data_IF_763728685794
#
_entry.id   IF_763728685794
#
_cell.length_a   1.000
_cell.length_b   1.000
_cell.length_c   1.000
_cell.angle_alpha   90.00
_cell.angle_beta   90.00
_cell.angle_gamma   90.00
#
_symmetry.space_group_name_H-M   'P 1'
#
loop_
_entity.id
_entity.type
_entity.pdbx_description
1 polymer ?
#
# COMPACT_ATOMS: atom_id res chain seq x y z
N UNK A 1 -19.33 -9.26 -10.00
CA UNK A 1 -17.83 -9.15 -9.48
C UNK A 1 -17.76 -9.39 -8.03
N UNK A 2 -16.68 -10.26 -7.72
CA UNK A 2 -16.55 -10.08 -6.12
C UNK A 2 -15.76 -9.34 -5.56
N UNK A 3 -15.77 -9.79 -4.08
CA UNK A 3 -15.07 -8.55 -3.44
C UNK A 3 -13.38 -8.78 -3.76
N UNK A 4 -12.42 -8.00 -3.47
CA UNK A 4 -11.01 -8.10 -3.97
C UNK A 4 -10.98 -8.95 -2.90
N UNK A 5 -10.83 -8.93 -1.55
CA UNK A 5 -10.39 -9.94 -0.40
C UNK A 5 -10.88 -11.62 -0.84
N UNK A 6 -12.23 -11.73 -1.66
CA UNK A 6 -12.39 -12.95 -2.07
C UNK A 6 -11.54 -13.40 -3.16
N UNK A 7 -11.32 -13.01 -3.78
CA UNK A 7 -10.18 -12.64 -5.01
C UNK A 7 -8.86 -13.31 -4.68
N UNK A 8 -8.34 -12.39 -3.58
CA UNK A 8 -7.07 -12.24 -3.37
C UNK A 8 -7.08 -13.25 -2.27
N UNK A 9 -7.94 -13.97 -1.77
CA UNK A 9 -7.84 -14.90 -0.95
C UNK A 9 -7.43 -16.09 -1.69
N UNK A 10 -8.37 -16.12 -2.74
CA UNK A 10 -8.18 -17.45 -3.96
C UNK A 10 -6.41 -17.52 -4.24
N UNK A 11 -6.39 -16.31 -4.80
CA UNK A 11 -5.22 -16.55 -5.30
C UNK A 11 -3.78 -17.09 -4.16
N UNK A 12 -4.14 -16.70 -3.31
CA UNK A 12 -3.30 -17.52 -2.11
C UNK A 12 -3.11 -18.51 -1.72
N UNK A 13 -4.08 -19.13 -2.54
CA UNK A 13 -4.90 -20.59 -1.45
C UNK A 13 -4.14 -21.51 -2.73
N UNK A 14 -3.37 -20.66 -4.24
CA UNK A 14 -3.26 -21.18 -5.50
C UNK A 14 -1.61 -21.02 -5.59
N UNK A 15 -0.74 -20.03 -4.59
CA UNK A 15 -0.18 -19.87 -4.29
C UNK A 15 0.82 -18.01 -5.84
N UNK A 16 -0.57 -17.49 -6.10
CA UNK A 16 -0.23 -16.80 -6.90
C UNK A 16 0.28 -15.55 -6.25
N UNK A 17 0.15 -15.52 -5.14
CA UNK A 17 1.07 -14.32 -3.92
C UNK A 17 2.30 -13.96 -4.10
N UNK A 18 2.93 -15.13 -4.49
CA UNK A 18 4.22 -15.31 -4.93
C UNK A 18 4.89 -14.25 -6.38
N UNK A 19 4.11 -14.52 -6.92
CA UNK A 19 4.53 -13.95 -8.25
C UNK A 19 3.83 -12.51 -8.02
N UNK A 20 2.97 -11.75 -7.72
CA UNK A 20 2.88 -10.34 -7.09
C UNK A 20 3.98 -9.82 -6.32
N UNK A 21 4.37 -10.51 -5.35
CA UNK A 21 5.81 -10.21 -4.64
C UNK A 21 6.83 -9.86 -6.13
N UNK A 22 7.01 -11.07 -7.03
CA UNK A 22 8.12 -10.89 -7.66
C UNK A 22 8.40 -10.02 -8.90
N UNK A 23 6.32 -9.60 -9.27
CA UNK A 23 6.19 -8.57 -9.60
C UNK A 23 6.12 -6.85 -9.54
N UNK A 24 6.16 -6.78 -8.28
CA UNK A 24 6.23 -5.12 -7.48
C UNK A 24 7.43 -5.31 -6.51
N UNK A 25 8.26 -5.98 -6.85
CA UNK A 25 9.94 -5.89 -6.00
C UNK A 25 10.08 -4.83 -6.20
N UNK A 26 10.11 -4.16 -7.51
CA UNK A 26 11.53 -3.49 -8.20
C UNK A 26 10.50 -2.00 -7.49
N UNK A 27 9.11 -1.51 -7.81
CA UNK A 27 8.43 -0.73 -7.59
C UNK A 27 8.72 0.05 -5.95
N UNK A 28 8.52 -0.89 -5.04
CA UNK A 28 8.69 -1.34 -3.52
C UNK A 28 9.62 -0.80 -3.61
N UNK A 29 10.97 -1.58 -3.89
CA UNK A 29 12.35 -1.27 -3.73
C UNK A 29 12.90 0.62 -4.19
N UNK A 30 11.70 1.12 -4.68
CA UNK A 30 12.43 2.56 -5.41
C UNK A 30 11.59 3.23 -4.59
N UNK A 31 10.46 2.82 -3.88
CA UNK A 31 9.47 3.74 -2.81
C UNK A 31 9.89 3.10 -1.16
N UNK A 32 10.29 2.28 -1.21
CA UNK A 32 11.12 2.35 0.34
C UNK A 32 12.52 3.10 0.39
N UNK A 33 13.02 2.91 -0.38
CA UNK A 33 14.42 3.46 -0.40
C UNK A 33 14.36 4.84 -0.04
N UNK A 34 13.35 5.63 -1.27
CA UNK A 34 12.99 6.96 -1.27
C UNK A 34 12.46 7.62 0.27
N UNK A 35 11.61 6.60 0.86
CA UNK A 35 11.11 6.31 2.41
C UNK A 35 11.65 6.39 3.22
N UNK A 36 13.02 5.53 3.77
CA UNK A 36 13.52 5.44 4.46
C UNK A 36 14.72 5.88 4.60
N UNK A 37 14.92 6.46 3.59
CA UNK A 37 16.19 7.32 3.26
C UNK A 37 16.31 8.56 4.04
N UNK A 38 14.57 9.33 4.23
CA UNK A 38 14.73 10.61 4.66
C UNK A 38 14.40 10.41 6.44
N UNK A 39 14.63 8.85 7.12
CA UNK A 39 14.17 8.41 8.42
C UNK A 39 16.10 8.23 9.28
N UNK A 40 15.77 9.15 9.58
CA UNK A 40 17.43 8.82 10.70
C UNK A 40 17.51 8.64 12.37
N UNK A 41 16.40 8.04 12.80
CA UNK A 41 15.37 7.58 13.79
C UNK A 41 14.64 6.18 13.71
N UNK A 42 14.50 5.32 15.15
CA UNK A 42 13.82 4.20 15.36
C UNK A 42 12.90 4.87 14.40
N UNK A 43 11.68 3.74 13.45
CA UNK A 43 10.54 4.15 13.07
C UNK A 43 9.67 2.65 13.13
N UNK A 44 7.94 2.86 13.59
CA UNK A 44 7.50 2.36 13.17
C UNK A 44 6.88 2.32 11.67
N UNK A 45 6.61 1.13 11.42
CA UNK A 45 5.98 0.77 10.22
C UNK A 45 4.31 -0.16 9.72
N UNK A 46 3.20 0.05 8.80
CA UNK A 46 2.44 -0.28 8.68
C UNK A 46 2.66 -0.84 7.29
N UNK A 47 2.16 -1.84 6.82
CA UNK A 47 1.63 -2.26 5.35
C UNK A 47 0.36 -2.43 5.37
N UNK A 48 -0.42 -1.44 4.22
CA UNK A 48 -2.02 -1.53 4.17
C UNK A 48 -2.34 -2.52 3.48
N UNK A 49 -2.72 -3.59 3.06
CA UNK A 49 -3.06 -4.39 2.21
C UNK A 49 -1.82 -5.09 2.46
N UNK A 50 -1.20 -6.09 2.99
CA UNK A 50 -0.12 -6.54 3.02
C UNK A 50 0.14 -7.85 2.21
N UNK A 51 -0.91 -8.17 2.07
CA UNK A 51 -0.93 -9.84 1.36
C UNK A 51 0.12 -10.49 2.08
N UNK A 52 0.77 -11.43 1.33
CA UNK A 52 1.78 -12.64 2.22
C UNK A 52 2.53 -11.89 2.83
N UNK A 53 2.92 -10.58 3.08
CA UNK A 53 3.69 -9.96 4.14
C UNK A 53 4.85 -9.81 3.70
N UNK A 54 5.77 -10.00 2.44
CA UNK A 54 6.62 -9.73 1.99
C UNK A 54 7.63 -8.36 1.77
N UNK A 55 6.69 -6.77 2.22
CA UNK A 55 7.29 -6.41 2.80
C UNK A 55 7.47 -5.77 3.94
N UNK A 56 6.50 -6.46 4.67
CA UNK A 56 6.51 -6.47 6.42
C UNK A 56 7.69 -6.86 6.67
N UNK A 57 8.77 -8.32 6.02
CA UNK A 57 9.14 -8.89 6.70
C UNK A 57 10.42 -8.18 5.98
N UNK A 58 10.74 -7.37 4.74
CA UNK A 58 11.68 -7.11 4.05
C UNK A 58 11.73 -5.70 4.96
N UNK A 59 10.97 -4.98 5.65
CA UNK A 59 11.13 -3.56 6.29
C UNK A 59 11.43 -3.78 7.95
N UNK A 60 10.49 -4.98 8.14
CA UNK A 60 11.02 -5.65 9.68
C UNK A 60 12.78 -5.65 10.00
N UNK A 61 13.45 -6.48 8.72
CA UNK A 61 14.97 -6.26 8.40
C UNK A 61 15.83 -4.93 8.72
N UNK A 62 14.87 -4.16 8.50
CA UNK A 62 16.16 -2.61 8.87
C UNK A 62 16.28 -2.49 10.85
N UNK A 63 17.42 -2.10 11.06
CA UNK A 63 18.06 -2.23 12.12
C UNK A 63 17.42 -0.35 12.44
N UNK A 64 16.70 0.33 11.77
CA UNK A 64 15.70 1.44 12.29
C UNK A 64 14.43 1.07 12.51
N UNK A 65 13.83 -0.42 12.11
CA UNK A 65 12.51 -0.62 12.15
C UNK A 65 12.51 -0.91 13.44
N UNK A 66 12.07 -0.28 14.28
CA UNK A 66 11.77 -0.92 15.60
C UNK A 66 10.18 -1.82 15.85
N UNK A 67 9.12 -1.95 14.85
CA UNK A 67 7.90 -2.39 14.58
C UNK A 67 7.65 -2.60 12.61
N UNK A 68 7.09 -3.14 12.51
CA UNK A 68 6.27 -3.64 11.59
C UNK A 68 5.09 -4.75 11.55
N UNK A 69 4.24 -4.03 10.86
CA UNK A 69 2.72 -4.33 11.08
C UNK A 69 2.38 -4.53 9.68
N UNK A 70 1.97 -5.30 9.67
CA UNK A 70 0.92 -5.66 8.43
C UNK A 70 -0.93 -6.13 8.71
N UNK A 71 -1.04 -5.39 7.33
CA UNK A 71 -2.96 -5.34 7.55
C UNK A 71 -3.54 -5.63 5.92
N UNK A 72 -3.83 -6.79 6.09
CA UNK A 72 -5.10 -7.31 5.02
C UNK A 72 -6.50 -7.77 5.54
N UNK A 73 -7.28 -7.63 4.51
CA UNK A 73 -8.75 -8.07 4.58
C UNK A 73 -8.72 -9.58 3.99
N UNK A 74 -7.93 -10.43 3.24
CA UNK A 74 -7.79 -11.71 2.55
C UNK A 74 -7.40 -12.37 3.68
N UNK A 75 -8.10 -13.26 4.40
CA UNK A 75 -7.73 -14.37 5.69
C UNK A 75 -6.62 -15.32 4.81
N UNK A 76 -6.80 -15.81 3.75
CA UNK A 76 -5.29 -16.95 3.37
C UNK A 76 -4.45 -15.71 3.37
N UNK A 77 -4.10 -14.71 2.51
CA UNK A 77 -3.00 -13.64 2.50
C UNK A 77 -2.32 -13.78 3.89
N UNK A 78 -2.87 -13.59 4.83
CA UNK A 78 -2.68 -13.21 5.98
C UNK A 78 -2.17 -14.82 7.07
N UNK A 79 -2.54 -15.43 6.69
CA UNK A 79 -2.34 -17.10 6.99
C UNK A 79 -0.80 -17.88 6.07
N UNK A 80 -0.87 -17.14 4.58
CA UNK A 80 0.31 -17.25 4.15
C UNK A 80 1.31 -16.14 4.84
N UNK A 81 1.40 -15.04 4.87
CA UNK A 81 2.06 -14.10 5.90
C UNK A 81 2.88 -14.61 6.73
N UNK A 82 1.85 -15.29 7.99
CA UNK A 82 2.19 -16.02 9.00
C UNK A 82 2.99 -16.88 9.31
N UNK A 83 2.45 -17.56 8.20
CA UNK A 83 3.51 -18.88 7.96
C UNK A 83 4.85 -18.41 7.36
N UNK A 84 5.13 -17.28 7.07
CA UNK A 84 6.49 -17.42 6.49
C UNK A 84 7.02 -16.02 7.68
N UNK A 85 6.62 -15.37 8.55
CA UNK A 85 7.44 -14.50 9.34
C UNK A 85 6.31 -14.46 10.62
N UNK A 86 7.37 -14.15 11.49
CA UNK A 86 6.94 -13.44 12.92
C UNK A 86 6.85 -12.21 13.21
N UNK A 87 6.52 -11.45 12.04
CA UNK A 87 5.34 -10.09 12.63
C UNK A 87 4.28 -9.97 12.81
N UNK A 88 3.99 -8.63 13.19
CA UNK A 88 2.43 -8.27 13.36
C UNK A 88 1.45 -8.52 12.07
N UNK A 89 0.77 -9.89 12.16
CA UNK A 89 -0.36 -9.55 11.22
C UNK A 89 -1.53 -10.18 10.93
N UNK A 90 -2.90 -8.71 11.00
CA UNK A 90 -3.74 -8.29 11.22
C UNK A 90 -5.06 -8.83 10.10
N UNK A 91 -5.83 -9.78 10.14
CA UNK A 91 -6.65 -9.89 9.22
C UNK A 91 -7.95 -9.04 10.06
N UNK A 92 -8.45 -8.37 9.17
CA UNK A 92 -9.52 -7.31 9.16
C UNK A 92 -9.34 -6.50 7.87
N UNK A 93 -10.96 -6.16 7.63
CA UNK A 93 -11.21 -4.74 6.47
C UNK A 93 -10.27 -3.97 6.74
N UNK A 94 -9.88 -3.03 5.61
CA UNK A 94 -9.01 -1.92 5.44
C UNK A 94 -10.30 -0.55 5.97
N UNK A 95 -11.02 -0.64 5.53
CA UNK A 95 -12.42 0.07 6.20
C UNK A 95 -12.85 0.43 7.35
N UNK A 96 -12.43 -0.80 8.18
CA UNK A 96 -12.82 -1.30 9.74
C UNK A 96 -11.87 -1.05 10.65
N UNK A 97 -10.36 -1.02 9.90
CA UNK A 97 -9.16 -0.65 11.10
C UNK A 97 -8.88 0.18 11.15
N UNK A 98 -8.73 0.31 12.46
CA UNK A 98 -8.30 1.38 13.63
C UNK A 98 -6.99 0.91 14.76
N UNK A 99 -5.59 0.98 14.13
CA UNK A 99 -4.92 0.87 15.11
C UNK A 99 -4.78 1.66 15.99
N UNK A 100 -4.59 0.99 17.16
CA UNK A 100 -4.16 1.29 18.52
C UNK A 100 -2.62 2.26 18.83
N UNK A 101 -1.47 2.08 18.10
CA UNK A 101 -0.67 3.14 18.25
C UNK A 101 -0.39 3.76 16.41
N UNK A 102 -0.01 5.06 16.38
CA UNK A 102 0.41 5.42 14.74
C UNK A 102 1.80 4.97 14.61
N UNK A 103 1.62 5.20 12.93
CA UNK A 103 3.14 4.82 12.74
C UNK A 103 3.81 6.26 12.10
N UNK A 104 4.90 5.60 12.12
CA UNK A 104 5.48 6.83 11.14
C UNK A 104 6.04 6.52 9.56
N UNK A 105 5.86 5.82 9.07
CA UNK A 105 5.90 5.21 7.67
C UNK A 105 4.66 4.33 7.28
N UNK A 106 3.65 4.48 6.83
CA UNK A 106 2.70 3.75 6.09
C UNK A 106 3.25 3.75 4.45
N UNK A 107 2.92 2.15 4.56
CA UNK A 107 2.92 2.31 3.12
C UNK A 107 1.45 1.59 2.64
N UNK A 108 1.57 1.15 1.01
CA UNK A 108 0.24 0.72 0.35
C UNK A 108 0.70 0.47 -1.37
N UNK A 109 0.42 -1.14 -1.46
CA UNK A 109 1.25 -1.14 -2.99
C UNK A 109 -0.53 -1.87 -3.26
N UNK A 110 -0.83 -1.29 -4.34
CA UNK A 110 -1.66 -1.80 -5.34
C UNK A 110 -3.23 -2.42 -4.56
N UNK A 111 -3.69 -1.41 -3.12
CA UNK A 111 -4.94 -1.58 -2.71
C UNK A 111 -5.88 -0.57 -2.70
N UNK A 112 -5.77 0.73 -2.85
CA UNK A 112 -6.44 1.96 -2.66
C UNK A 112 -7.31 1.58 -3.64
N UNK A 113 -7.01 1.55 -4.91
CA UNK A 113 -8.39 1.44 -5.79
C UNK A 113 -9.29 0.29 -5.43
N UNK A 114 -9.07 -0.68 -5.13
CA UNK A 114 -10.27 -1.55 -4.66
C UNK A 114 -11.32 -0.89 -3.20
N UNK A 115 -10.23 -0.18 -2.62
CA UNK A 115 -11.80 0.11 -1.79
C UNK A 115 -13.15 1.13 -2.30
N UNK A 116 -13.89 1.04 -0.87
CA UNK A 116 -15.20 1.52 -1.67
C UNK A 116 -14.87 3.52 -1.72
N UNK A 117 -14.17 3.67 -0.51
CA UNK A 117 -14.20 5.13 -0.54
C UNK A 117 -12.59 5.88 0.20
N UNK A 118 -11.54 5.08 -0.87
CA UNK A 118 -10.32 5.66 -0.88
C UNK A 118 -10.48 6.95 0.12
N UNK A 119 -10.96 7.93 -0.50
CA UNK A 119 -10.88 9.47 0.07
C UNK A 119 -11.28 9.28 1.74
N UNK A 120 -12.15 8.45 2.06
CA UNK A 120 -12.37 8.42 3.75
C UNK A 120 -11.03 7.60 4.22
N UNK A 121 -10.16 6.61 3.83
CA UNK A 121 -9.46 5.80 4.16
C UNK A 121 -8.11 6.68 3.86
N UNK A 122 -7.67 7.56 3.01
CA UNK A 122 -7.28 8.58 2.98
C UNK A 122 -6.84 9.44 4.14
N UNK A 123 -8.21 10.52 4.51
CA UNK A 123 -8.41 10.95 5.64
C UNK A 123 -8.03 10.10 6.94
N UNK A 124 -8.62 9.11 7.40
CA UNK A 124 -8.43 8.12 8.26
C UNK A 124 -6.75 7.78 8.75
N UNK A 125 -6.17 7.59 7.87
CA UNK A 125 -5.08 6.85 7.29
C UNK A 125 -3.65 9.12 8.05
N UNK A 126 -4.23 10.09 7.60
CA UNK A 126 -3.83 11.07 7.72
C UNK A 126 -4.39 11.46 9.33
N UNK A 127 -5.46 11.45 9.56
CA UNK A 127 -5.81 11.79 11.50
C UNK A 127 -5.70 11.01 12.67
N UNK A 128 -5.91 9.51 12.19
CA UNK A 128 -5.41 8.62 12.98
C UNK A 128 -4.09 7.65 12.67
N UNK A 129 -3.81 7.21 11.88
CA UNK A 129 -2.86 6.04 11.53
C UNK A 129 -1.71 6.86 11.56
N UNK A 130 -1.29 8.30 11.07
CA UNK A 130 -0.03 8.96 11.18
C UNK A 130 0.19 9.32 11.93
N UNK A 131 1.40 9.16 13.12
CA UNK A 131 2.12 10.43 13.49
C UNK A 131 2.67 11.51 12.94
N UNK A 132 2.37 12.74 14.08
CA UNK A 132 3.16 13.78 13.40
C UNK A 132 4.73 13.68 12.96
N UNK A 133 4.42 14.23 11.63
CA UNK A 133 5.94 14.18 10.81
C UNK A 133 6.07 12.80 10.11
N UNK A 134 4.73 11.56 10.46
CA UNK A 134 4.44 10.50 9.55
C UNK A 134 4.37 11.17 8.08
N UNK A 135 4.54 9.73 7.56
CA UNK A 135 4.79 9.59 6.16
C UNK A 135 4.39 8.09 5.52
N UNK A 136 2.86 8.79 4.22
CA UNK A 136 2.40 7.77 3.89
C UNK A 136 3.01 7.67 1.97
N UNK A 137 3.29 6.37 2.12
CA UNK A 137 3.55 6.17 0.50
C UNK A 137 2.76 5.07 0.01
N UNK A 138 2.73 5.00 -1.42
CA UNK A 138 1.28 4.45 -2.08
C UNK A 138 1.92 4.40 -3.37
N UNK A 139 1.86 2.87 -4.07
CA UNK A 139 2.32 2.33 -5.29
C UNK A 139 0.75 2.03 -6.17
N UNK A 140 0.50 2.65 -7.18
CA UNK A 140 -0.69 2.00 -8.07
C UNK A 140 -0.43 1.82 -9.42
N UNK A 141 -0.97 0.78 -10.22
CA UNK A 141 -1.02 0.53 -11.26
C UNK A 141 -1.45 0.67 -12.18
N UNK A 142 -3.30 0.45 -11.64
CA UNK A 142 -4.07 0.96 -12.32
C UNK A 142 -4.37 2.31 -12.09
N UNK A 143 -4.12 3.08 -13.15
CA UNK A 143 -4.44 4.68 -12.97
C UNK A 143 -4.86 5.10 -14.82
N UNK A 144 -5.83 5.85 -14.96
CA UNK A 144 -6.23 6.48 -16.21
C UNK A 144 -5.08 6.14 -17.41
N UNK A 145 -3.85 7.06 -17.01
CA UNK A 145 -2.58 7.28 -18.34
C UNK A 145 -1.90 6.17 -18.25
N UNK A 146 -1.97 4.71 -17.54
CA UNK A 146 -1.79 3.45 -17.72
C UNK A 146 -2.81 3.17 -18.57
N UNK A 147 -3.15 2.87 -19.91
CA UNK A 147 -3.62 1.86 -20.69
C UNK A 147 -3.69 0.77 -20.52
N UNK A 148 -2.80 0.29 -20.34
CA UNK A 148 -2.70 -1.01 -20.30
C UNK A 148 -3.25 -1.70 -19.22
N UNK A 149 -3.67 -0.85 -18.09
CA UNK A 149 -4.53 -1.31 -17.04
C UNK A 149 -5.84 -1.03 -17.06
N UNK A 150 -6.30 -0.73 -18.42
CA UNK A 150 -7.56 0.08 -18.26
C UNK A 150 -8.66 -1.28 -18.33
N UNK A 151 -8.52 -2.32 -18.93
CA UNK A 151 -9.02 -3.85 -18.67
C UNK A 151 -9.16 -4.86 -17.23
N UNK A 152 -7.91 -4.47 -16.59
CA UNK A 152 -7.76 -5.11 -15.65
C UNK A 152 -9.34 -5.65 -14.41
N UNK A 153 -10.17 -4.64 -14.11
CA UNK A 153 -11.23 -4.87 -13.60
C UNK A 153 -12.08 -6.02 -13.92
N UNK A 154 -12.04 -5.83 -15.79
CA UNK A 154 -12.90 -7.43 -15.88
C UNK A 154 -12.19 -8.64 -16.17
N UNK A 155 -10.53 -8.58 -16.62
CA UNK A 155 -9.72 -9.68 -16.04
C UNK A 155 -9.90 -10.39 -14.86
N UNK A 156 -9.53 -9.63 -13.51
CA UNK A 156 -9.87 -9.76 -12.17
C UNK A 156 -10.66 -9.82 -11.62
N UNK A 157 -11.87 -9.93 -12.20
CA UNK A 157 -12.98 -9.96 -12.16
C UNK A 157 -13.61 -8.94 -10.79
N UNK A 158 -12.87 -7.91 -9.89
CA UNK A 158 -13.47 -7.28 -8.90
C UNK A 158 -13.91 -5.34 -8.87
N UNK A 159 -14.71 -4.96 -9.01
CA UNK A 159 -14.79 -3.52 -9.12
C UNK A 159 -13.47 -3.09 -8.67
N UNK A 160 -12.71 -1.96 -9.67
CA UNK A 160 -11.60 -1.09 -9.22
C UNK A 160 -11.96 0.23 -9.56
N UNK A 161 -11.55 1.37 -8.67
CA UNK A 161 -11.44 2.97 -8.81
C UNK A 161 -10.52 3.46 -10.09
N UNK A 162 -10.81 3.62 -11.48
CA UNK A 162 -9.89 4.37 -12.25
C UNK A 162 -9.87 5.76 -11.87
N UNK A 163 -8.85 5.98 -11.52
CA UNK A 163 -8.63 7.64 -11.37
C UNK A 163 -7.26 8.32 -11.89
N UNK A 164 -7.42 9.37 -12.43
CA UNK A 164 -6.13 9.68 -13.09
C UNK A 164 -5.53 10.39 -11.94
N UNK A 165 -3.68 10.50 -12.38
CA UNK A 165 -2.80 11.36 -11.64
C UNK A 165 -3.30 12.31 -10.51
N UNK A 166 -3.83 13.64 -10.96
CA UNK A 166 -4.29 14.43 -10.92
C UNK A 166 -5.58 14.31 -9.74
N UNK A 167 -6.01 13.39 -9.99
CA UNK A 167 -7.37 12.79 -8.99
C UNK A 167 -6.78 11.79 -7.49
N UNK A 168 -6.05 11.51 -7.88
CA UNK A 168 -5.14 10.67 -6.73
C UNK A 168 -4.57 11.42 -5.87
N UNK A 169 -3.83 13.27 -5.94
CA UNK A 169 -3.25 13.97 -5.81
C UNK A 169 -4.15 14.95 -5.08
N UNK A 170 -5.23 14.86 -5.57
CA UNK A 170 -6.28 16.07 -5.14
C UNK A 170 -7.14 15.23 -3.52
N UNK A 171 -7.01 13.66 -4.31
CA UNK A 171 -7.36 13.00 -3.16
C UNK A 171 -6.50 13.24 -1.42
N UNK A 172 -5.22 13.07 -1.55
CA UNK A 172 -4.24 13.20 -0.80
C UNK A 172 -4.36 15.09 -0.16
N UNK A 173 -4.33 15.70 -1.21
CA UNK A 173 -4.56 17.14 -1.03
C UNK A 173 -5.61 17.47 0.28
N UNK A 174 -6.82 16.84 -0.18
CA UNK A 174 -8.13 16.97 0.95
C UNK A 174 -7.80 16.04 1.88
N UNK A 175 -7.46 15.26 2.13
CA UNK A 175 -7.01 14.51 3.39
C UNK A 175 -6.11 14.99 4.16
N UNK A 176 -5.81 16.45 3.97
CA UNK A 176 -4.44 17.01 4.62
C UNK A 176 -3.17 16.86 4.62
N UNK A 177 -2.41 16.21 3.65
CA UNK A 177 -1.22 15.42 3.16
C UNK A 177 -0.57 16.94 2.72
N UNK A 178 0.88 17.04 2.68
CA UNK A 178 1.91 18.17 2.56
C UNK A 178 2.82 17.74 2.33
N UNK A 179 3.83 18.07 1.45
CA UNK A 179 4.78 17.51 0.84
C UNK A 179 4.50 16.62 0.15
N UNK A 180 3.20 16.87 -1.07
CA UNK A 180 3.53 15.53 -1.61
C UNK A 180 3.92 15.89 -3.39
N UNK A 181 4.47 14.16 -3.84
CA UNK A 181 5.45 14.38 -4.56
C UNK A 181 4.71 13.01 -5.45
N UNK A 182 4.78 12.61 -6.48
CA UNK A 182 4.67 11.90 -7.11
C UNK A 182 5.70 11.64 -8.60
N UNK A 183 5.72 10.22 -9.12
CA UNK A 183 6.42 9.78 -10.08
C UNK A 183 6.04 8.32 -10.58
N UNK A 184 7.14 7.66 -11.65
CA UNK A 184 6.93 6.70 -12.21
C UNK A 184 7.88 5.57 -11.29
N UNK A 185 7.72 4.77 -10.61
CA UNK A 185 8.87 3.92 -10.62
C UNK A 185 8.95 2.60 -11.73
N UNK A 186 9.39 1.98 -11.73
CA UNK A 186 10.05 1.19 -12.41
C UNK A 186 9.47 1.32 -14.09
N UNK A 187 9.49 2.20 -14.44
CA UNK A 187 8.96 2.94 -15.82
C UNK A 187 10.30 2.49 -16.84
N UNK A 188 9.78 1.82 -18.13
CA UNK A 188 10.49 1.48 -19.17
C UNK A 188 9.62 1.50 -20.52
N UNK A 189 10.46 1.68 -21.49
CA UNK A 189 9.53 1.75 -23.18
C UNK A 189 8.22 1.06 -23.29
N UNK A 190 7.85 0.29 -22.51
CA UNK A 190 7.07 -1.48 -22.21
C UNK A 190 6.03 -1.00 -21.21
N UNK A 191 6.16 -0.77 -20.53
CA UNK A 191 5.48 -0.38 -19.20
C UNK A 191 5.36 1.22 -18.78
N UNK A 192 4.23 1.44 -18.61
CA UNK A 192 3.76 3.16 -18.15
C UNK A 192 4.18 3.35 -16.43
N UNK A 193 4.62 2.29 -15.96
CA UNK A 193 5.90 2.87 -14.42
C UNK A 193 4.48 2.78 -13.60
N UNK A 194 4.51 1.99 -11.96
CA UNK A 194 4.06 2.04 -10.89
C UNK A 194 3.34 4.32 -11.04
N UNK A 195 2.49 4.53 -11.02
CA UNK A 195 2.55 5.70 -10.04
C UNK A 195 2.54 5.52 -8.36
N UNK A 196 3.84 6.25 -7.72
CA UNK A 196 3.81 6.17 -6.78
C UNK A 196 3.45 7.93 -6.11
N UNK A 197 2.87 7.90 -5.05
CA UNK A 197 2.28 8.99 -4.59
C UNK A 197 2.94 8.94 -2.73
N UNK A 198 3.13 10.28 -2.45
CA UNK A 198 3.83 10.50 -0.90
C UNK A 198 3.08 11.55 -0.85
N UNK A 199 2.98 11.27 0.70
CA UNK A 199 2.79 12.98 1.53
C UNK A 199 2.76 12.70 3.01
N UNK A 200 3.31 13.82 3.37
CA UNK A 200 3.57 13.71 4.62
C UNK A 200 2.44 14.49 6.24
N UNK A 201 2.44 14.43 6.68
CA UNK A 201 1.23 14.86 8.12
C UNK A 201 2.27 15.99 8.74
N UNK A 202 2.78 16.67 8.77
CA UNK A 202 3.24 17.76 9.17
C UNK A 202 2.45 17.80 10.50
N UNK A 203 3.22 18.15 11.70
CA UNK A 203 3.38 18.97 12.87
C UNK A 203 2.88 20.55 13.13
N UNK A 204 1.47 20.46 14.13
CA UNK A 204 0.82 21.68 13.73
C UNK A 204 1.44 22.04 15.57
#
# INVERSE_FOLDING_TARGET
MKKATDVFGQWAEIGKDLGMEEGHSKPVDEMLKYAIKKIDKNFSFLDVGCGNGWVVRKVSSSALCSRAVGVDGASQMIENAKSRGSEEYINTDIDLYEPKDKFDLIHSMEVLYYLQDPASTLEKIYQSWLKPNGRLIVGIDLYHENVDSHDWEEKVGTPMLMLRESEWIDLFKKAGFQEIESWRANQSDKWAGTLVLTGKKLRY
#
